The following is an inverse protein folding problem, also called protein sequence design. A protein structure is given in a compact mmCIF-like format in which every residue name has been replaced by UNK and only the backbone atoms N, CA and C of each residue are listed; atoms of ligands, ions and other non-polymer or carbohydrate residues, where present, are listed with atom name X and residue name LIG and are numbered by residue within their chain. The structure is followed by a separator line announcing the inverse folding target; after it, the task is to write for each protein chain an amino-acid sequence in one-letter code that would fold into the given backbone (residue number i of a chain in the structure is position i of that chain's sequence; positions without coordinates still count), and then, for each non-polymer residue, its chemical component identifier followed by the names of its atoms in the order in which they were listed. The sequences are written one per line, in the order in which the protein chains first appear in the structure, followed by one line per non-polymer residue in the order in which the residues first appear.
data_IF_210182809283
#
_entry.id   IF_210182809283
#
_cell.length_a   1.000
_cell.length_b   1.000
_cell.length_c   1.000
_cell.angle_alpha   90.00
_cell.angle_beta   90.00
_cell.angle_gamma   90.00
#
_symmetry.space_group_name_H-M   'P 1'
#
loop_
_entity.id
_entity.type
_entity.pdbx_description
1 polymer ?
#
# COMPACT_ATOMS: atom_id res chain seq x y z
N UNK A 1 6.24 18.03 7.58
CA UNK A 1 6.49 17.20 6.17
C UNK A 1 7.36 16.14 6.41
N UNK A 2 8.46 16.11 7.31
CA UNK A 2 9.39 15.55 7.45
C UNK A 2 9.05 13.78 7.95
N UNK A 3 7.76 14.60 9.38
CA UNK A 3 6.84 13.09 10.33
C UNK A 3 6.39 12.41 9.54
N UNK A 4 5.22 13.00 8.71
CA UNK A 4 4.70 12.50 7.07
C UNK A 4 5.44 11.60 6.53
N UNK A 5 6.46 12.04 5.65
CA UNK A 5 7.34 11.24 4.76
C UNK A 5 7.91 9.83 5.52
N UNK A 6 8.45 10.50 6.77
CA UNK A 6 9.22 9.11 7.72
C UNK A 6 8.16 8.08 8.25
N UNK A 7 6.86 8.67 8.65
CA UNK A 7 5.60 7.60 8.45
C UNK A 7 4.94 6.59 7.40
N UNK A 8 5.40 7.78 6.07
CA UNK A 8 4.81 6.82 5.10
C UNK A 8 6.24 5.90 4.63
N UNK A 9 7.72 6.11 4.88
CA UNK A 9 8.30 5.28 4.48
C UNK A 9 8.22 4.34 5.59
N UNK A 10 8.21 4.29 7.22
CA UNK A 10 8.52 3.37 7.55
C UNK A 10 7.22 2.44 7.69
N UNK A 11 6.22 2.87 6.70
CA UNK A 11 4.96 1.89 6.62
C UNK A 11 5.04 0.60 5.38
N UNK A 12 5.93 1.89 4.11
CA UNK A 12 6.62 1.12 3.41
C UNK A 12 7.67 -0.26 3.23
N UNK A 13 8.43 -0.05 4.18
CA UNK A 13 9.40 -1.00 4.53
C UNK A 13 8.75 -2.44 5.64
N UNK A 14 7.80 -1.81 6.21
CA UNK A 14 6.62 -2.88 6.84
C UNK A 14 6.36 -3.51 5.76
N UNK A 15 5.72 -3.18 5.01
CA UNK A 15 5.22 -3.82 3.58
C UNK A 15 6.22 -4.50 2.99
N UNK A 16 7.51 -4.06 2.43
CA UNK A 16 8.27 -4.90 1.98
C UNK A 16 9.06 -6.10 3.02
N UNK A 17 9.33 -5.91 4.30
CA UNK A 17 9.58 -6.99 4.90
C UNK A 17 7.85 -7.80 4.88
N UNK A 18 7.39 -7.72 5.32
CA UNK A 18 6.43 -8.30 4.65
C UNK A 18 5.93 -9.36 3.49
N UNK A 19 6.13 -8.76 2.76
CA UNK A 19 6.03 -9.39 1.55
C UNK A 19 7.73 -10.06 1.52
N UNK A 20 8.43 -9.75 1.90
CA UNK A 20 9.86 -10.81 1.95
C UNK A 20 9.52 -12.02 2.37
N UNK A 21 8.77 -11.71 3.68
CA UNK A 21 8.64 -12.82 4.24
C UNK A 21 7.61 -14.09 3.81
N UNK A 22 6.50 -13.95 3.32
CA UNK A 22 5.98 -14.01 1.61
C UNK A 22 6.77 -14.57 0.68
N UNK A 23 7.57 -13.97 0.25
CA UNK A 23 8.36 -14.73 -0.83
C UNK A 23 9.45 -15.60 -0.62
N UNK A 24 9.86 -15.80 1.31
CA UNK A 24 10.63 -16.62 1.80
C UNK A 24 9.97 -18.14 1.88
N UNK A 25 8.65 -17.89 1.75
CA UNK A 25 7.70 -19.36 1.50
C UNK A 25 7.64 -19.71 0.12
N UNK A 26 7.90 -19.28 -0.38
CA UNK A 26 7.89 -19.59 -2.25
C UNK A 26 8.44 -19.94 -2.45
N UNK A 27 9.86 -20.42 -1.86
CA UNK A 27 11.32 -21.27 -2.64
C UNK A 27 11.24 -22.32 -1.89
N UNK A 28 9.94 -22.51 -0.68
CA UNK A 28 9.53 -24.25 0.14
C UNK A 28 8.86 -25.08 -0.99
N UNK A 29 8.68 -26.09 -0.61
CA UNK A 29 7.71 -26.92 -0.78
C UNK A 29 5.86 -26.37 -0.05
N UNK A 30 5.21 -26.34 -0.64
CA UNK A 30 3.93 -26.32 -0.14
C UNK A 30 3.25 -26.72 1.28
N UNK A 31 3.75 -27.99 1.34
CA UNK A 31 3.17 -28.50 2.87
C UNK A 31 4.36 -27.86 4.00
N UNK A 32 5.69 -27.36 3.33
CA UNK A 32 6.51 -26.50 4.56
C UNK A 32 5.64 -25.32 4.60
N UNK A 33 5.27 -24.74 3.87
CA UNK A 33 5.07 -22.85 3.35
C UNK A 33 3.33 -23.04 4.15
N UNK A 34 2.49 -24.04 3.71
CA UNK A 34 1.22 -24.04 3.96
C UNK A 34 1.23 -23.44 5.66
N UNK A 35 1.64 -23.74 6.70
CA UNK A 35 1.54 -23.69 8.12
C UNK A 35 1.33 -21.99 8.58
N UNK A 36 1.94 -21.76 8.02
CA UNK A 36 3.01 -20.03 8.06
C UNK A 36 2.11 -19.17 7.20
N UNK A 37 1.53 -19.58 5.68
CA UNK A 37 0.97 -18.67 4.61
C UNK A 37 -0.26 -18.16 4.44
N UNK A 38 -0.93 -18.49 5.59
CA UNK A 38 -2.45 -17.92 6.04
C UNK A 38 -2.11 -16.59 6.69
N UNK A 39 -1.13 -16.69 7.83
CA UNK A 39 -0.68 -15.27 8.69
C UNK A 39 -0.19 -14.98 7.98
N UNK A 40 1.23 -15.21 7.11
CA UNK A 40 1.74 -14.22 6.56
C UNK A 40 0.38 -13.21 5.48
N UNK A 41 0.03 -14.04 4.85
CA UNK A 41 -0.85 -13.04 3.81
C UNK A 41 -1.72 -12.12 4.74
N UNK A 42 -2.35 -12.59 5.80
CA UNK A 42 -3.35 -11.62 6.44
C UNK A 42 -2.20 -10.56 7.15
N UNK A 43 -1.04 -10.75 7.60
CA UNK A 43 -0.28 -9.66 7.91
C UNK A 43 -0.28 -8.98 6.98
N UNK A 44 -0.26 -9.25 5.67
CA UNK A 44 0.42 -8.25 4.28
C UNK A 44 -1.26 -7.41 3.86
N UNK A 45 -2.23 -8.39 4.00
CA UNK A 45 -3.68 -7.84 4.34
C UNK A 45 -3.97 -6.21 4.84
N UNK A 46 -3.46 -6.59 6.33
CA UNK A 46 -3.77 -5.82 7.81
C UNK A 46 -2.50 -4.24 7.02
N UNK A 47 -1.63 -4.56 6.97
CA UNK A 47 -0.72 -3.65 6.46
C UNK A 47 -0.89 -2.84 5.79
N UNK A 48 -1.43 -3.34 4.27
CA UNK A 48 -1.79 -2.43 3.23
C UNK A 48 -3.26 -1.83 3.59
N UNK A 49 -4.05 -1.84 3.98
CA UNK A 49 -5.09 -1.56 4.47
C UNK A 49 -4.82 -0.11 5.28
N UNK A 50 -3.78 -0.85 6.43
CA UNK A 50 -3.60 0.19 7.65
C UNK A 50 -2.88 1.51 6.54
N UNK A 51 -1.79 1.16 5.58
CA UNK A 51 -0.66 2.15 4.70
C UNK A 51 -1.97 2.84 3.91
N UNK A 52 -3.09 2.87 3.58
CA UNK A 52 -4.12 3.02 2.63
C UNK A 52 -4.96 4.27 3.02
N UNK A 53 -5.13 3.28 4.43
CA UNK A 53 -6.17 4.65 4.97
C UNK A 53 -5.58 5.54 5.50
N UNK A 54 -4.06 5.45 5.90
CA UNK A 54 -2.90 6.81 6.57
C UNK A 54 -2.66 7.38 4.80
N UNK A 55 -2.34 6.90 3.62
CA UNK A 55 -2.75 7.55 2.63
C UNK A 55 -3.49 8.16 1.94
N UNK A 56 -5.32 8.13 2.21
CA UNK A 56 -6.23 8.76 2.31
C UNK A 56 -5.98 9.80 3.24
N UNK A 57 -6.14 9.44 4.12
CA UNK A 57 -6.05 10.43 5.33
C UNK A 57 -5.12 11.51 5.42
N UNK A 58 -4.47 11.30 5.23
CA UNK A 58 -3.21 12.49 5.23
C UNK A 58 -2.82 13.18 3.97
N UNK A 59 -2.89 12.40 2.65
CA UNK A 59 -2.62 13.21 1.10
C UNK A 59 -4.09 13.24 0.32
N UNK A 60 -5.05 11.99 -0.08
CA UNK A 60 -5.66 11.84 -1.32
C UNK A 60 -6.79 12.65 -0.47
N UNK A 61 -7.44 12.79 0.93
CA UNK A 61 -8.52 13.70 1.07
C UNK A 61 -8.39 15.12 1.01
N UNK A 62 -7.14 15.33 1.59
CA UNK A 62 -6.57 16.81 1.69
C UNK A 62 -7.10 17.35 0.13
N UNK A 63 -5.92 16.87 -0.72
CA UNK A 63 -5.88 17.01 -2.19
C UNK A 63 -7.57 17.01 -2.59
N UNK A 64 -8.21 16.29 -2.42
CA UNK A 64 -10.09 16.24 -2.85
C UNK A 64 -10.79 17.79 -2.17
N UNK A 65 -10.74 17.86 -0.79
CA UNK A 65 -11.24 18.84 -0.48
C UNK A 65 -10.93 20.52 -0.92
N UNK A 66 -9.06 20.37 -1.31
CA UNK A 66 -8.82 21.76 -1.70
C UNK A 66 -9.22 21.54 -3.49
N UNK A 67 -9.48 20.51 -3.96
CA UNK A 67 -9.32 20.78 -5.65
C UNK A 67 -8.16 20.54 -6.49
N UNK A 68 -7.08 19.93 -5.35
CA UNK A 68 -5.76 20.24 -6.10
C UNK A 68 -5.10 19.13 -7.14
N UNK A 69 -6.00 18.07 -6.94
CA UNK A 69 -5.81 16.75 -7.87
C UNK A 69 -5.19 16.75 -9.03
N UNK A 70 -6.25 17.89 -9.73
CA UNK A 70 -5.59 17.72 -11.38
C UNK A 70 -4.87 19.06 -11.28
N UNK A 71 -3.70 19.83 -10.54
CA UNK A 71 -3.00 20.57 -10.31
C UNK A 71 -1.43 19.90 -10.40
N UNK A 72 -1.99 18.40 -10.71
CA UNK A 72 -0.63 17.51 -9.89
C UNK A 72 -0.61 16.75 -11.07
N UNK A 73 0.66 16.91 -11.74
CA UNK A 73 1.25 15.77 -12.85
C UNK A 73 1.26 14.43 -12.23
N UNK A 74 0.48 13.51 -13.56
CA UNK A 74 0.61 12.33 -13.16
C UNK A 74 -0.34 11.92 -11.70
N UNK A 75 -0.68 12.61 -10.96
CA UNK A 75 -1.81 12.22 -10.09
C UNK A 75 -3.08 11.35 -10.25
N UNK A 76 -3.63 11.52 -11.02
CA UNK A 76 -4.64 10.84 -11.90
C UNK A 76 -4.01 9.28 -12.01
N UNK A 77 -3.14 9.22 -12.72
CA UNK A 77 -2.56 7.62 -13.19
C UNK A 77 -2.20 6.77 -11.84
N UNK A 78 -1.65 7.66 -10.69
CA UNK A 78 -1.11 7.13 -9.26
C UNK A 78 -2.32 6.74 -8.72
N UNK A 79 -3.40 7.57 -8.93
CA UNK A 79 -5.16 7.05 -8.02
C UNK A 79 -5.55 5.58 -8.70
N UNK A 80 -5.41 5.74 -10.02
CA UNK A 80 -6.04 4.93 -10.92
C UNK A 80 -5.49 3.60 -10.59
N UNK A 81 -4.17 3.41 -11.00
CA UNK A 81 -3.24 2.81 -11.00
C UNK A 81 -3.32 1.86 -9.33
N UNK A 82 -3.14 2.36 -8.60
CA UNK A 82 -4.04 2.45 -7.14
C UNK A 82 -4.94 0.90 -6.97
N UNK A 83 -6.68 1.75 -7.36
CA UNK A 83 -7.93 1.66 -7.77
C UNK A 83 -7.32 0.13 -8.23
N UNK A 84 -6.72 0.05 -9.25
CA UNK A 84 -6.90 -1.25 -9.90
C UNK A 84 -5.79 -2.62 -9.52
N UNK A 85 -4.96 -1.83 -8.65
CA UNK A 85 -3.97 -3.01 -7.81
C UNK A 85 -4.73 -3.60 -6.97
N UNK A 86 -5.77 -2.61 -6.12
CA UNK A 86 -6.53 -2.84 -5.12
C UNK A 86 -7.60 -4.03 -5.59
N UNK A 87 -7.90 -3.84 -7.21
CA UNK A 87 -8.49 -4.99 -7.03
C UNK A 87 -8.51 -6.02 -7.75
N UNK A 88 -7.33 -6.02 -8.33
CA UNK A 88 -6.66 -7.00 -8.66
C UNK A 88 -6.13 -7.97 -7.48
N UNK A 89 -5.87 -7.41 -6.02
CA UNK A 89 -5.73 -7.95 -4.97
C UNK A 89 -7.00 -8.65 -4.72
N UNK A 90 -8.08 -7.76 -4.46
CA UNK A 90 -9.14 -8.76 -4.29
C UNK A 90 -9.71 -9.75 -5.32
N UNK A 91 -9.31 -9.71 -6.56
CA UNK A 91 -9.63 -10.92 -7.52
C UNK A 91 -8.90 -12.32 -7.14
N UNK A 92 -7.68 -11.69 -6.76
CA UNK A 92 -6.59 -12.71 -6.21
C UNK A 92 -6.92 -13.34 -5.09
N UNK A 93 -7.28 -12.86 -4.27
CA UNK A 93 -8.06 -13.31 -2.98
C UNK A 93 -9.01 -14.15 -2.94
N UNK A 94 -10.05 -13.86 -4.01
CA UNK A 94 -10.96 -14.83 -4.13
C UNK A 94 -11.09 -16.03 -5.35
N UNK A 95 -9.88 -15.27 -5.91
CA UNK A 95 -9.39 -17.08 -6.81
C UNK A 95 -8.82 -17.93 -5.94
N UNK A 96 -7.83 -17.41 -5.49
CA UNK A 96 -6.89 -18.34 -4.69
C UNK A 96 -7.26 -18.74 -3.17
N UNK A 97 -7.89 -19.71 -3.19
CA UNK A 97 -8.66 -20.33 -1.81
C UNK A 97 -7.53 -21.40 -1.62
N UNK A 98 -7.84 -21.82 0.26
CA UNK A 98 -6.44 -22.31 0.63
C UNK A 98 -6.23 -24.14 -0.49
N UNK A 99 -7.36 -24.79 -0.69
CA UNK A 99 -7.55 -25.75 -1.92
C UNK A 99 -7.16 -25.60 -3.37
N UNK A 100 -7.40 -24.06 -3.54
CA UNK A 100 -6.58 -23.52 -4.93
C UNK A 100 -5.51 -23.69 -5.26
N UNK A 101 -4.82 -23.50 -3.92
CA UNK A 101 -3.32 -23.20 -3.75
C UNK A 101 -2.41 -24.19 -3.14
N UNK A 102 -2.97 -25.41 -2.94
CA UNK A 102 -2.72 -26.79 -2.94
C UNK A 102 -2.20 -27.42 -4.09
N UNK A 103 -3.53 -27.21 -4.18
CA UNK A 103 -3.35 -28.28 -5.95
C UNK A 103 -2.75 -27.58 -7.19
N UNK A 104 -2.52 -26.05 -6.87
CA UNK A 104 -1.84 -25.33 -8.10
C UNK A 104 -0.91 -24.49 -7.25
N UNK A 105 -0.17 -25.13 -6.49
CA UNK A 105 1.14 -24.18 -5.61
C UNK A 105 2.07 -23.19 -6.62
N UNK A 106 2.55 -23.87 -7.49
CA UNK A 106 3.77 -23.28 -8.33
C UNK A 106 2.91 -22.00 -9.36
N UNK A 107 1.89 -22.59 -9.75
CA UNK A 107 0.69 -21.19 -10.65
C UNK A 107 0.42 -20.04 -9.10
N UNK A 108 0.02 -20.10 -8.12
CA UNK A 108 0.23 -19.36 -7.14
C UNK A 108 1.33 -18.61 -7.08
N UNK A 109 2.35 -19.11 -6.47
CA UNK A 109 3.48 -18.26 -6.52
C UNK A 109 3.94 -17.54 -7.76
N UNK A 110 3.93 -18.21 -8.77
CA UNK A 110 4.31 -16.89 -10.01
C UNK A 110 3.25 -15.73 -9.72
N UNK A 111 2.33 -16.14 -10.54
CA UNK A 111 0.92 -14.80 -10.06
C UNK A 111 1.46 -14.24 -8.76
N UNK A 112 1.15 -14.42 -7.60
CA UNK A 112 1.39 -13.88 -6.53
C UNK A 112 2.76 -13.31 -6.03
N UNK A 113 3.81 -13.87 -6.80
CA UNK A 113 4.97 -12.75 -7.08
C UNK A 113 5.10 -11.67 -7.81
N UNK A 114 4.11 -11.70 -9.02
CA UNK A 114 4.02 -10.75 -10.06
C UNK A 114 3.33 -9.83 -9.68
N UNK A 115 2.06 -9.86 -8.61
CA UNK A 115 1.27 -8.97 -8.27
C UNK A 115 1.77 -8.40 -6.99
N UNK A 116 2.86 -9.10 -6.41
CA UNK A 116 3.93 -8.22 -4.78
C UNK A 116 4.63 -7.16 -5.49
N UNK A 117 5.22 -7.30 -6.98
CA UNK A 117 6.12 -7.13 -7.88
C UNK A 117 5.71 -5.47 -8.21
N UNK A 118 4.51 -5.81 -8.67
CA UNK A 118 3.83 -4.26 -8.99
C UNK A 118 3.20 -3.53 -7.86
N UNK A 119 2.84 -4.36 -6.47
CA UNK A 119 2.50 -3.62 -5.42
C UNK A 119 4.11 -2.64 -5.05
N UNK A 120 5.21 -3.48 -4.82
CA UNK A 120 6.29 -2.72 -4.82
C UNK A 120 7.13 -1.04 -6.09
N UNK A 121 6.59 -1.88 -6.85
CA UNK A 121 6.94 -0.54 -8.34
C UNK A 121 5.87 0.52 -7.45
N UNK A 122 4.73 0.36 -7.68
CA UNK A 122 4.12 1.50 -7.13
C UNK A 122 4.43 2.21 -6.19
N UNK A 123 4.76 1.34 -4.77
CA UNK A 123 4.87 2.02 -3.44
C UNK A 123 6.44 2.82 -3.74
N UNK A 124 7.41 2.28 -4.43
CA UNK A 124 8.67 3.18 -5.03
C UNK A 124 8.17 4.83 -5.78
N UNK A 125 7.09 4.52 -6.89
CA UNK A 125 6.98 5.28 -7.72
C UNK A 125 6.19 6.33 -6.82
N UNK A 126 5.24 6.04 -5.68
CA UNK A 126 4.96 7.11 -4.71
C UNK A 126 5.62 8.20 -4.12
N UNK A 127 6.49 7.08 -3.32
CA UNK A 127 7.62 7.07 -2.39
C UNK A 127 8.85 8.29 -3.06
N UNK A 128 9.13 8.55 -4.13
CA UNK A 128 10.06 8.73 -5.08
C UNK A 128 9.53 10.18 -5.64
N UNK A 129 8.42 9.94 -6.54
CA UNK A 129 7.96 10.94 -7.22
C UNK A 129 6.73 11.55 -6.91
N UNK A 130 5.52 11.27 -5.95
CA UNK A 130 4.63 11.59 -5.50
C UNK A 130 3.96 12.14 -4.43
N UNK A 131 4.78 11.77 -3.27
CA UNK A 131 4.37 12.03 -2.04
C UNK A 131 5.43 13.23 -1.80
N UNK A 132 6.36 13.64 -1.86
CA UNK A 132 7.05 15.08 -2.12
C UNK A 132 6.56 16.32 -2.58
N UNK A 133 5.94 15.85 -3.62
CA UNK A 133 5.07 17.24 -4.53
C UNK A 133 3.63 16.88 -4.09
N UNK A 134 3.13 15.83 -3.61
CA UNK A 134 1.86 15.92 -2.88
C UNK A 134 1.99 17.45 -1.71
N UNK A 135 2.62 16.63 -1.18
CA UNK A 135 3.28 17.62 0.64
C UNK A 135 3.00 19.06 0.16
N UNK A 136 4.40 18.75 -0.60
CA UNK A 136 4.31 20.14 -1.12
C UNK A 136 3.41 21.10 -1.44
N UNK A 137 2.70 20.86 -2.18
CA UNK A 137 1.18 21.08 -2.53
C UNK A 137 0.44 21.16 -1.35
N UNK A 138 0.05 20.65 -0.34
CA UNK A 138 -0.92 20.71 0.86
C UNK A 138 -0.69 22.23 1.33
N UNK A 139 0.84 21.98 1.66
CA UNK A 139 1.67 22.48 3.11
C UNK A 139 1.44 24.43 1.85
N UNK A 140 1.72 24.39 0.27
CA UNK A 140 1.89 25.58 -0.13
C UNK A 140 0.08 26.33 -0.29
N UNK A 141 -1.02 25.57 0.09
CA UNK A 141 -2.37 25.69 -0.31
C UNK A 141 -2.88 25.48 1.21
N UNK A 142 -2.21 25.95 2.16
CA UNK A 142 -3.28 25.56 3.23
C UNK A 142 -4.43 26.47 3.07
N UNK A 143 -5.80 25.53 3.25
CA UNK A 143 -7.00 25.83 3.53
C UNK A 143 -6.96 26.08 4.52
N UNK A 144 -8.36 26.90 5.17
CA UNK A 144 -8.26 27.69 5.98
C UNK A 144 -8.61 27.08 7.49
N UNK A 145 -8.66 26.00 7.49
CA UNK A 145 -8.10 24.61 8.58
C UNK A 145 -7.40 23.83 9.13
N UNK A 146 -5.92 24.53 8.44
CA UNK A 146 -4.92 23.69 8.64
C UNK A 146 -4.64 23.65 9.97
N UNK A 147 -5.04 24.31 11.25
CA UNK A 147 -4.54 24.10 12.52
C UNK A 147 -4.86 23.07 13.33
N UNK A 148 -5.88 22.24 13.43
CA UNK A 148 -6.82 21.27 14.07
C UNK A 148 -6.04 20.06 13.87
N UNK A 149 -6.00 19.87 12.64
CA UNK A 149 -5.64 18.65 12.15
C UNK A 149 -4.05 17.64 12.55
N UNK A 150 -3.82 18.55 13.05
CA UNK A 150 -2.10 17.92 13.40
C UNK A 150 -2.32 17.59 14.56
N UNK A 151 -3.60 18.34 15.48
CA UNK A 151 -3.61 17.22 16.80
C UNK A 151 -3.97 15.80 17.10
N UNK A 152 -4.63 15.62 15.65
CA UNK A 152 -5.02 14.33 16.02
C UNK A 152 -4.17 12.69 16.08
N UNK A 153 -3.41 12.99 14.99
CA UNK A 153 -2.26 11.82 15.25
C UNK A 153 -1.39 12.17 15.99
N UNK A 154 -1.52 12.90 17.48
CA UNK A 154 -0.82 12.45 18.80
C UNK A 154 -1.53 12.01 19.41
N UNK A 155 -2.87 11.64 19.30
CA UNK A 155 -3.50 10.83 20.48
C UNK A 155 -4.01 9.57 19.90
N UNK A 156 -3.05 8.94 18.74
CA UNK A 156 -3.31 7.30 18.71
C UNK A 156 -1.87 6.34 18.80
N UNK A 157 -1.29 7.00 19.64
CA UNK A 157 0.33 6.33 20.02
C UNK A 157 0.06 5.82 21.29
#
# INVERSE_FOLDING_TARGET
MQATINLLRSQYDDIARAIGDLMALFDMRYADAEPMLGAVRMRIAQIIVKHLKTEDELLLTPLRERRLMASIPGCEAIVTETRELRLAYSRHVGTWTARAIEERWSEYVVVTRQLNERLMALCDQKMKNFYPVVLRRILLNPGIDATERLAVVRQAS
#
